data_IF_895173966488
#
_entry.id   IF_895173966488
#
_cell.length_a   1.000
_cell.length_b   1.000
_cell.length_c   1.000
_cell.angle_alpha   90.00
_cell.angle_beta   90.00
_cell.angle_gamma   90.00
#
_symmetry.space_group_name_H-M   'P 1'
#
loop_
_entity.id
_entity.type
_entity.pdbx_description
1 polymer ?
#
# COMPACT_ATOMS: atom_id res chain seq x y z
N UNK A 1 -15.96 16.29 56.69
CA UNK A 1 -15.26 15.86 55.95
C UNK A 1 -16.13 14.43 54.95
N UNK A 2 -15.79 14.95 53.39
CA UNK A 2 -16.28 13.57 52.53
C UNK A 2 -15.09 13.51 51.86
N UNK A 3 -14.26 12.48 52.17
CA UNK A 3 -12.70 12.02 51.68
C UNK A 3 -13.27 11.38 50.30
N UNK A 4 -12.68 12.57 49.16
CA UNK A 4 -12.61 11.85 48.09
C UNK A 4 -11.11 11.23 47.64
N UNK A 5 -11.39 9.72 47.71
CA UNK A 5 -11.21 8.75 47.12
C UNK A 5 -10.56 9.26 45.48
N UNK A 6 -9.34 9.36 45.27
CA UNK A 6 -9.24 9.73 44.20
C UNK A 6 -8.15 8.30 43.61
N UNK A 7 -9.12 7.79 43.17
CA UNK A 7 -8.79 6.34 42.31
C UNK A 7 -7.88 6.47 41.09
N UNK A 8 -6.72 6.62 41.65
CA UNK A 8 -6.20 6.37 40.37
C UNK A 8 -6.00 5.44 39.36
N UNK A 9 -6.72 4.84 38.42
CA UNK A 9 -6.76 3.72 37.76
C UNK A 9 -5.33 3.91 37.05
N UNK A 10 -4.89 2.59 37.45
CA UNK A 10 -3.17 2.42 36.46
C UNK A 10 -3.81 1.77 35.13
N UNK A 11 -2.97 2.95 34.57
CA UNK A 11 -2.90 2.42 33.34
C UNK A 11 -2.76 1.02 32.76
N UNK A 12 -3.44 0.63 32.06
CA UNK A 12 -3.56 -1.13 31.52
C UNK A 12 -2.77 -1.21 29.80
N UNK A 13 -2.24 -2.13 29.02
CA UNK A 13 -1.95 -2.27 28.29
C UNK A 13 -2.44 -3.56 27.56
N UNK A 14 -3.51 -3.10 26.35
CA UNK A 14 -4.34 -4.49 26.01
C UNK A 14 -3.94 -4.66 24.43
N UNK A 15 -4.18 -5.82 24.30
CA UNK A 15 -3.80 -6.33 22.31
C UNK A 15 -5.53 -6.42 22.18
N UNK A 16 -5.66 -5.68 21.40
CA UNK A 16 -6.74 -5.66 20.25
C UNK A 16 -6.85 -5.58 19.25
N UNK A 17 -6.93 -6.81 18.77
CA UNK A 17 -7.22 -7.28 17.05
C UNK A 17 -4.98 -7.72 16.98
N UNK A 18 -4.91 -6.23 16.33
CA UNK A 18 -3.71 -6.12 16.18
C UNK A 18 -3.02 -4.67 16.40
N UNK A 19 -3.66 -4.05 17.80
CA UNK A 19 -3.36 -3.29 18.27
C UNK A 19 -2.74 -2.75 19.33
N UNK A 20 -2.01 -2.43 20.26
CA UNK A 20 -1.36 -2.47 21.68
C UNK A 20 -2.27 -1.05 21.80
N UNK A 21 -3.29 -0.91 22.74
CA UNK A 21 -4.05 -0.23 23.46
C UNK A 21 -3.86 0.43 25.11
N UNK A 22 -3.10 1.13 25.32
CA UNK A 22 -3.06 1.96 26.63
C UNK A 22 -4.40 2.48 27.10
N UNK A 23 -4.96 2.02 28.19
CA UNK A 23 -6.30 2.03 28.51
C UNK A 23 -5.97 2.79 30.05
N UNK A 24 -6.61 4.09 30.65
CA UNK A 24 -6.49 4.00 32.27
C UNK A 24 -8.02 4.57 32.56
N UNK A 25 -8.48 3.52 33.24
CA UNK A 25 -10.01 3.39 33.09
C UNK A 25 -10.89 2.81 32.33
N UNK A 26 -11.63 3.25 31.69
CA UNK A 26 -12.52 3.50 30.56
C UNK A 26 -11.67 4.20 29.13
N UNK A 27 -11.21 4.81 29.76
CA UNK A 27 -10.20 6.03 28.71
C UNK A 27 -8.93 5.23 27.95
N UNK A 28 -9.10 5.27 26.46
CA UNK A 28 -7.71 4.58 25.61
C UNK A 28 -7.19 5.77 25.53
N UNK A 29 -6.26 5.90 26.28
CA UNK A 29 -4.81 7.42 26.16
C UNK A 29 -3.80 6.59 24.91
N UNK A 30 -3.86 5.99 24.26
CA UNK A 30 -2.61 5.33 23.52
C UNK A 30 -3.17 4.73 22.57
N UNK A 31 -3.08 4.28 21.11
CA UNK A 31 -3.51 3.25 20.33
C UNK A 31 -1.84 3.31 19.50
N UNK A 32 -1.11 2.03 19.54
CA UNK A 32 -0.23 1.40 18.57
C UNK A 32 -0.48 0.63 17.67
N UNK A 33 -0.61 0.86 16.41
CA UNK A 33 -0.98 0.03 14.91
C UNK A 33 0.43 -1.15 15.15
N UNK A 34 0.02 -2.11 14.72
CA UNK A 34 0.94 -2.98 13.76
C UNK A 34 2.15 -2.78 13.58
N UNK A 35 2.05 -1.45 12.41
CA UNK A 35 2.40 -0.59 11.85
C UNK A 35 3.75 0.47 12.14
N UNK A 36 3.58 0.28 13.66
CA UNK A 36 4.49 1.26 14.21
C UNK A 36 3.88 2.42 15.18
N UNK A 37 2.52 2.73 13.80
CA UNK A 37 2.04 3.91 14.05
C UNK A 37 1.20 4.00 15.45
N UNK A 38 1.11 5.23 15.86
CA UNK A 38 0.96 5.64 17.34
C UNK A 38 0.14 7.35 17.18
N UNK A 39 -1.39 6.94 17.82
CA UNK A 39 -2.17 7.75 18.24
C UNK A 39 -2.31 7.94 19.24
N UNK A 40 -2.77 9.10 20.29
CA UNK A 40 -2.49 9.64 21.39
C UNK A 40 -3.32 10.56 21.59
N UNK A 41 -3.54 11.09 23.09
CA UNK A 41 -4.88 12.37 23.38
C UNK A 41 -5.81 12.56 22.88
N UNK A 42 -5.76 13.61 22.07
CA UNK A 42 -7.50 13.81 21.57
C UNK A 42 -7.79 13.25 20.19
N UNK A 43 -6.63 12.79 19.93
CA UNK A 43 -6.58 12.05 18.29
C UNK A 43 -7.21 10.15 18.50
N UNK A 44 -7.11 10.33 19.47
CA UNK A 44 -8.02 8.74 19.89
C UNK A 44 -9.37 8.59 20.68
N UNK A 45 -9.00 9.73 21.48
CA UNK A 45 -10.65 10.15 22.68
C UNK A 45 -12.10 10.30 21.78
N UNK A 46 -11.68 11.39 20.58
CA UNK A 46 -12.20 11.61 19.48
C UNK A 46 -12.81 10.14 18.78
N UNK A 47 -11.71 9.31 18.49
CA UNK A 47 -11.89 8.32 17.17
C UNK A 47 -12.14 6.69 17.56
N UNK A 48 -12.41 6.63 19.01
CA UNK A 48 -11.86 4.76 19.60
C UNK A 48 -12.63 5.35 20.60
N UNK A 49 -13.38 4.41 20.94
CA UNK A 49 -14.12 3.71 22.23
C UNK A 49 -13.63 2.54 23.09
N UNK A 50 -13.64 2.50 24.23
CA UNK A 50 -13.49 0.98 24.84
C UNK A 50 -14.49 0.87 25.60
N UNK A 51 -15.18 -0.38 25.65
CA UNK A 51 -16.09 -1.16 26.48
C UNK A 51 -16.10 -2.01 27.60
N UNK A 52 -14.99 -2.41 27.93
CA UNK A 52 -14.08 -2.93 29.24
C UNK A 52 -14.09 -4.14 27.95
N UNK A 53 -13.70 -4.45 27.10
CA UNK A 53 -14.05 -6.03 26.43
C UNK A 53 -13.36 -5.75 25.06
N UNK A 54 -13.72 -4.53 24.44
CA UNK A 54 -13.43 -4.33 23.17
C UNK A 54 -13.21 -2.80 22.51
N UNK A 55 -12.18 -2.59 21.37
CA UNK A 55 -12.83 -1.70 21.07
C UNK A 55 -13.18 -0.74 19.73
N UNK A 56 -14.31 0.03 19.85
CA UNK A 56 -14.62 0.33 17.93
C UNK A 56 -14.23 1.84 17.68
N UNK A 57 -13.73 1.65 16.23
CA UNK A 57 -13.65 2.82 15.99
C UNK A 57 -15.23 3.88 15.23
N UNK A 58 -15.24 5.53 15.45
CA UNK A 58 -16.07 5.79 14.88
C UNK A 58 -16.74 5.77 13.33
N UNK A 59 -15.73 5.25 12.37
CA UNK A 59 -15.77 4.78 10.99
C UNK A 59 -16.30 2.94 10.77
N UNK A 60 -15.75 2.07 11.91
CA UNK A 60 -15.83 0.93 11.77
C UNK A 60 -17.19 0.26 12.44
N UNK A 61 -17.79 -0.49 12.02
CA UNK A 61 -19.20 -1.42 13.09
C UNK A 61 -18.73 -2.07 13.62
N UNK A 62 -17.91 -2.82 12.82
CA UNK A 62 -17.33 -4.05 13.80
C UNK A 62 -16.36 -3.67 15.38
N UNK A 63 -16.49 -4.40 16.54
CA UNK A 63 -15.66 -4.13 17.19
C UNK A 63 -14.76 -4.85 17.71
N UNK A 64 -13.31 -4.36 17.42
CA UNK A 64 -12.23 -5.20 18.02
C UNK A 64 -12.11 -5.76 19.13
N UNK A 65 -12.22 -7.09 19.61
CA UNK A 65 -12.21 -7.88 20.84
C UNK A 65 -10.36 -7.56 21.62
N UNK A 66 -10.62 -7.11 22.53
CA UNK A 66 -9.25 -7.25 22.98
C UNK A 66 -8.65 -8.27 24.07
N UNK A 67 -7.38 -8.76 24.24
CA UNK A 67 -7.13 -9.91 24.83
C UNK A 67 -5.78 -9.21 26.03
N UNK A 68 -5.26 -10.17 26.80
CA UNK A 68 -4.05 -9.80 27.77
C UNK A 68 -2.84 -10.55 26.91
N UNK A 69 -3.02 -11.51 26.16
CA UNK A 69 -1.99 -12.14 25.45
C UNK A 69 -1.93 -11.34 24.04
N UNK A 70 -0.21 -11.44 24.33
CA UNK A 70 0.19 -11.13 22.56
C UNK A 70 0.06 -12.35 21.64
N UNK A 71 -0.74 -11.77 20.34
CA UNK A 71 -0.80 -13.45 19.45
C UNK A 71 0.37 -14.02 18.87
N UNK A 72 0.54 -14.77 18.50
CA UNK A 72 1.59 -15.15 17.91
C UNK A 72 1.79 -15.02 16.51
N UNK A 73 3.01 -15.78 16.06
CA UNK A 73 3.07 -15.16 14.72
C UNK A 73 1.89 -15.83 13.38
N UNK A 74 1.80 -17.19 13.74
CA UNK A 74 1.15 -17.95 13.06
C UNK A 74 -0.25 -17.64 13.21
N UNK A 75 -0.94 -17.39 14.46
CA UNK A 75 -1.94 -16.55 14.68
C UNK A 75 -2.46 -14.97 13.92
N UNK A 76 -1.34 -14.31 14.04
CA UNK A 76 -1.61 -13.24 13.68
C UNK A 76 -1.67 -13.22 11.34
N UNK A 77 -0.88 -14.11 11.01
CA UNK A 77 -0.82 -14.84 9.49
C UNK A 77 -2.26 -15.31 9.63
N UNK A 78 -2.55 -16.38 10.13
CA UNK A 78 -4.06 -16.51 9.87
C UNK A 78 -5.13 -15.77 9.97
N UNK A 79 -5.30 -14.72 10.69
CA UNK A 79 -6.02 -13.61 10.44
C UNK A 79 -6.15 -12.97 9.96
N UNK A 80 -4.50 -12.22 9.55
CA UNK A 80 -4.56 -11.35 8.52
C UNK A 80 -4.50 -11.79 6.93
N UNK A 81 -4.55 -13.09 6.42
CA UNK A 81 -4.71 -13.73 5.20
C UNK A 81 -6.19 -13.77 5.15
N UNK A 82 -6.59 -14.28 6.28
CA UNK A 82 -8.21 -14.97 6.85
C UNK A 82 -9.24 -13.83 6.17
N UNK A 83 -8.90 -12.12 6.02
CA UNK A 83 -9.61 -11.30 5.80
C UNK A 83 -10.09 -11.31 4.19
N UNK A 84 -9.68 -11.94 3.36
CA UNK A 84 -10.25 -12.08 1.74
C UNK A 84 -11.83 -12.83 2.28
N UNK A 85 -11.47 -14.10 3.11
CA UNK A 85 -12.54 -15.09 2.74
C UNK A 85 -13.93 -14.19 3.37
N UNK A 86 -13.77 -13.62 4.34
CA UNK A 86 -14.82 -13.29 5.00
C UNK A 86 -15.72 -12.20 4.39
N UNK A 87 -15.55 -11.40 3.50
CA UNK A 87 -16.08 -10.66 2.35
C UNK A 87 -15.43 -10.25 0.69
N UNK A 88 -15.47 -11.60 0.19
CA UNK A 88 -14.51 -11.43 -1.41
C UNK A 88 -14.76 -10.24 -2.02
N UNK A 89 -15.81 -9.61 -2.41
CA UNK A 89 -16.44 -8.70 -3.06
C UNK A 89 -15.53 -7.27 -2.68
N UNK A 90 -15.65 -7.56 -1.49
CA UNK A 90 -14.86 -5.85 -1.44
C UNK A 90 -13.36 -5.89 -1.86
N UNK A 91 -12.72 -6.96 -2.38
CA UNK A 91 -10.99 -7.14 -2.86
C UNK A 91 -11.52 -7.17 -4.17
N UNK A 92 -12.90 -7.31 -4.86
CA UNK A 92 -12.62 -7.78 -6.10
C UNK A 92 -12.88 -9.05 -6.63
N UNK A 93 -12.48 -10.04 -5.62
CA UNK A 93 -12.47 -11.39 -5.32
C UNK A 93 -14.08 -12.61 -5.56
N UNK A 94 -13.63 -13.46 -6.33
CA UNK A 94 -14.66 -14.31 -5.92
C UNK A 94 -14.55 -15.70 -4.26
N UNK A 95 -15.30 -16.30 -4.39
CA UNK A 95 -14.93 -16.92 -3.05
C UNK A 95 -13.67 -17.98 -3.43
N UNK A 96 -13.44 -18.76 -4.21
CA UNK A 96 -12.28 -19.38 -5.03
C UNK A 96 -11.08 -18.59 -4.79
N UNK A 97 -10.91 -17.30 -5.80
CA UNK A 97 -9.73 -16.19 -5.69
C UNK A 97 -9.50 -15.78 -4.31
N UNK A 98 -10.35 -15.47 -3.55
CA UNK A 98 -10.40 -15.20 -2.30
C UNK A 98 -9.49 -16.16 -1.34
N UNK A 99 -10.02 -17.22 -1.27
CA UNK A 99 -9.32 -18.90 -0.50
C UNK A 99 -7.98 -19.13 -1.48
N UNK A 100 -7.92 -18.84 -2.18
CA UNK A 100 -6.39 -18.83 -3.20
C UNK A 100 -5.62 -17.80 -2.54
N UNK A 101 -6.04 -16.37 -2.43
CA UNK A 101 -5.32 -14.95 -1.58
C UNK A 101 -5.23 -15.22 -0.69
N UNK A 102 -5.73 -15.57 0.25
CA UNK A 102 -5.84 -16.31 1.83
C UNK A 102 -4.16 -17.53 1.86
N UNK A 103 -4.36 -18.44 1.38
CA UNK A 103 -3.40 -19.41 0.88
C UNK A 103 -1.81 -18.60 0.64
N UNK A 104 -2.15 -18.19 -0.45
CA UNK A 104 -0.73 -17.36 -0.81
C UNK A 104 -0.29 -16.05 -0.11
N UNK A 105 -0.85 -15.03 0.84
CA UNK A 105 -0.27 -14.45 1.32
C UNK A 105 -0.04 -14.68 2.62
N UNK A 106 -0.62 -16.32 2.97
CA UNK A 106 -0.34 -16.82 4.37
C UNK A 106 1.48 -17.35 3.86
N UNK A 107 1.43 -17.87 2.81
CA UNK A 107 2.65 -18.55 2.27
C UNK A 107 3.99 -17.33 2.57
N UNK A 108 3.30 -16.50 1.31
CA UNK A 108 4.14 -14.82 1.58
C UNK A 108 4.97 -14.75 2.82
N UNK A 109 3.53 -14.24 3.95
CA UNK A 109 4.42 -13.50 5.09
C UNK A 109 5.21 -14.80 5.92
N UNK A 110 4.64 -16.11 5.85
CA UNK A 110 5.62 -16.71 6.14
C UNK A 110 7.09 -16.91 5.62
N UNK A 111 7.07 -17.15 4.03
CA UNK A 111 9.03 -17.11 3.40
C UNK A 111 9.55 -16.19 2.81
N UNK A 112 9.10 -14.72 3.03
CA UNK A 112 9.55 -13.39 2.79
C UNK A 112 9.11 -12.20 3.46
N UNK A 113 10.36 -12.36 3.79
CA UNK A 113 11.15 -11.19 5.28
C UNK A 113 10.35 -9.88 4.87
N UNK A 114 10.67 -9.47 3.14
CA UNK A 114 9.93 -8.09 2.39
C UNK A 114 8.08 -7.79 2.89
N UNK A 115 7.67 -9.02 3.34
CA UNK A 115 6.19 -9.25 3.61
C UNK A 115 5.95 -9.79 5.05
N UNK A 116 6.58 -9.38 5.95
CA UNK A 116 6.57 -9.51 7.71
C UNK A 116 4.83 -9.15 8.03
N UNK A 117 4.23 -7.94 7.13
CA UNK A 117 2.90 -7.61 7.66
C UNK A 117 2.11 -7.32 6.74
N UNK A 118 1.29 -8.06 6.27
CA UNK A 118 0.02 -7.96 5.33
C UNK A 118 -0.95 -6.88 5.68
N UNK A 119 -0.87 -5.95 4.97
CA UNK A 119 -1.59 -4.74 4.54
C UNK A 119 -2.69 -4.57 3.74
N UNK A 120 -2.47 -4.78 2.83
CA UNK A 120 -3.62 -5.16 1.50
C UNK A 120 -3.48 -6.09 0.75
N UNK A 121 -4.36 -6.88 -0.14
CA UNK A 121 -4.32 -7.12 -1.56
C UNK A 121 -5.86 -7.33 -2.05
N UNK A 122 -5.71 -7.19 -3.29
CA UNK A 122 -7.20 -7.47 -4.61
C UNK A 122 -6.82 -7.55 -5.58
N UNK A 123 -7.44 -8.18 -6.17
CA UNK A 123 -7.39 -8.31 -7.97
C UNK A 123 -7.36 -6.51 -8.32
N UNK A 124 -6.66 -6.89 -9.40
CA UNK A 124 -6.72 -5.94 -10.38
C UNK A 124 -8.04 -5.48 -11.05
N UNK A 125 -8.16 -4.30 -10.55
CA UNK A 125 -9.57 -4.06 -12.06
C UNK A 125 -9.07 -3.42 -13.17
N UNK A 126 -8.13 -2.80 -13.92
CA UNK A 126 -7.34 -2.81 -14.88
C UNK A 126 -6.96 -3.95 -15.47
N UNK A 127 -6.20 -5.08 -14.95
CA UNK A 127 -5.66 -5.79 -14.90
C UNK A 127 -6.42 -6.95 -15.30
N UNK A 128 -6.81 -7.83 -16.39
CA UNK A 128 -8.20 -9.20 -15.72
C UNK A 128 -6.58 -10.34 -15.45
N UNK A 129 -7.15 -10.87 -14.26
CA UNK A 129 -6.05 -12.08 -13.89
C UNK A 129 -4.67 -11.50 -13.11
N UNK A 130 -5.18 -10.43 -12.76
CA UNK A 130 -3.87 -9.88 -12.20
C UNK A 130 -4.28 -9.64 -10.56
N UNK A 131 -3.43 -9.51 -9.35
CA UNK A 131 -3.98 -9.41 -8.22
C UNK A 131 -2.32 -8.57 -7.34
N UNK A 132 -2.72 -7.85 -6.88
CA UNK A 132 -1.83 -6.59 -6.46
C UNK A 132 -1.86 -7.00 -4.62
N UNK A 133 -0.48 -6.97 -3.76
CA UNK A 133 -0.67 -7.53 -2.63
C UNK A 133 0.29 -6.75 -1.78
N UNK A 134 0.06 -6.08 -0.97
CA UNK A 134 0.94 -4.87 -0.11
C UNK A 134 1.14 -4.96 1.40
N UNK A 135 2.82 -5.33 1.72
CA UNK A 135 3.04 -5.99 2.80
C UNK A 135 3.85 -4.58 3.07
N UNK A 136 4.15 -4.62 4.46
CA UNK A 136 5.55 -4.16 5.15
C UNK A 136 6.38 -5.05 5.53
N UNK A 137 7.52 -4.92 5.46
CA UNK A 137 8.33 -5.30 6.41
C UNK A 137 8.54 -5.06 7.78
N UNK A 138 9.70 -5.63 8.38
CA UNK A 138 9.37 -5.37 10.11
C UNK A 138 10.06 -4.10 10.38
N UNK A 139 10.88 -3.28 9.56
CA UNK A 139 11.32 -1.89 9.89
C UNK A 139 9.95 -0.66 9.34
N UNK A 140 8.90 -1.44 9.13
CA UNK A 140 7.67 -0.51 8.43
C UNK A 140 7.84 -0.12 6.87
N UNK A 141 8.74 -0.94 6.18
CA UNK A 141 8.71 -0.08 4.64
C UNK A 141 7.70 -0.87 3.88
N UNK A 142 7.13 0.01 3.03
CA UNK A 142 5.90 -1.02 2.32
C UNK A 142 6.87 -1.48 1.30
N UNK A 143 6.04 -2.37 0.56
CA UNK A 143 6.47 -3.62 -0.45
C UNK A 143 5.18 -3.79 -0.92
N UNK A 144 5.15 -3.83 -2.29
CA UNK A 144 3.86 -4.19 -3.69
C UNK A 144 4.56 -5.53 -4.19
N UNK A 145 3.19 -6.79 -4.34
CA UNK A 145 4.05 -8.10 -5.13
C UNK A 145 2.55 -7.63 -6.05
N UNK A 146 2.89 -7.41 -7.46
CA UNK A 146 2.10 -8.04 -8.00
C UNK A 146 1.90 -9.46 -8.94
N UNK A 147 1.06 -10.06 -9.14
CA UNK A 147 1.11 -11.73 -8.97
C UNK A 147 -0.50 -11.68 -10.11
N UNK A 148 0.25 -13.22 -11.10
CA UNK A 148 -1.30 -13.81 -11.89
C UNK A 148 -1.99 -15.05 -11.46
N UNK A 149 -3.35 -14.87 -11.80
CA UNK A 149 -4.15 -16.11 -11.26
C UNK A 149 -3.42 -17.40 -11.40
N UNK A 150 -2.36 -18.00 -12.25
CA UNK A 150 -1.43 -18.84 -12.13
C UNK A 150 -0.81 -18.63 -11.19
N UNK A 151 0.10 -17.59 -10.65
CA UNK A 151 0.95 -17.87 -9.56
C UNK A 151 0.54 -17.88 -8.69
N UNK A 152 -1.32 -17.42 -8.36
CA UNK A 152 -2.08 -17.34 -7.25
C UNK A 152 -2.15 -19.03 -6.72
N UNK A 153 -2.74 -19.34 -7.89
CA UNK A 153 -2.40 -20.90 -7.64
C UNK A 153 -1.49 -22.08 -7.62
N UNK A 154 -0.61 -21.71 -8.13
CA UNK A 154 0.88 -22.18 -8.17
C UNK A 154 1.62 -22.27 -6.69
N UNK A 155 0.65 -20.91 -5.70
CA UNK A 155 1.35 -20.67 -4.54
C UNK A 155 2.91 -20.06 -4.55
N UNK A 156 3.13 -19.79 -5.70
CA UNK A 156 5.20 -19.37 -5.98
C UNK A 156 4.96 -17.83 -5.67
N UNK A 157 5.85 -17.75 -4.33
CA UNK A 157 6.51 -16.60 -3.76
C UNK A 157 7.30 -16.19 -5.00
N UNK A 158 6.75 -14.28 -4.90
CA UNK A 158 7.42 -13.44 -5.98
C UNK A 158 8.06 -12.51 -5.10
N UNK A 159 9.13 -12.07 -5.88
CA UNK A 159 9.91 -11.07 -5.62
C UNK A 159 9.06 -9.45 -5.44
N UNK A 160 9.01 -8.85 -4.53
CA UNK A 160 8.42 -7.51 -4.24
C UNK A 160 8.58 -6.75 -5.87
N UNK A 161 7.74 -5.33 -6.34
CA UNK A 161 8.02 -4.71 -7.33
C UNK A 161 9.60 -4.27 -6.77
N UNK A 162 10.17 -3.35 -7.68
CA UNK A 162 11.14 -2.86 -7.84
C UNK A 162 11.17 -2.06 -9.00
N UNK A 163 11.90 -0.52 -8.37
CA UNK A 163 11.83 0.48 -9.18
C UNK A 163 13.31 -0.11 -10.33
N UNK A 164 13.21 0.41 -11.49
CA UNK A 164 13.82 0.59 -12.82
C UNK A 164 14.98 1.34 -12.26
N UNK A 165 16.38 1.49 -13.37
CA UNK A 165 17.27 2.47 -12.79
C UNK A 165 16.48 3.85 -13.07
N UNK A 166 17.50 5.11 -13.17
CA UNK A 166 16.95 6.35 -13.04
C UNK A 166 17.28 6.45 -14.94
N UNK A 167 18.56 5.86 -15.13
CA UNK A 167 18.98 6.27 -16.81
C UNK A 167 17.82 5.20 -17.86
N UNK A 168 17.33 4.34 -17.39
CA UNK A 168 16.44 3.01 -17.63
C UNK A 168 15.38 4.01 -17.95
N UNK A 169 14.76 3.95 -17.12
CA UNK A 169 13.34 4.76 -16.58
C UNK A 169 13.20 6.16 -18.00
N UNK A 170 14.26 6.90 -17.80
CA UNK A 170 14.82 8.11 -18.44
C UNK A 170 14.56 7.99 -20.56
N UNK A 171 15.30 6.91 -20.58
CA UNK A 171 15.25 6.44 -21.69
C UNK A 171 13.85 5.74 -22.15
N UNK A 172 13.50 4.96 -21.34
CA UNK A 172 12.06 4.29 -21.72
C UNK A 172 11.16 5.40 -21.38
N UNK A 173 11.09 6.89 -20.91
CA UNK A 173 10.48 8.04 -21.27
C UNK A 173 10.18 8.38 -22.03
N UNK A 174 11.49 8.71 -22.66
CA UNK A 174 11.50 9.09 -23.95
C UNK A 174 11.08 8.95 -25.29
N UNK A 175 11.55 7.16 -25.10
CA UNK A 175 11.06 6.95 -26.19
C UNK A 175 9.82 6.36 -26.17
N UNK A 176 8.63 6.73 -25.34
CA UNK A 176 7.27 6.52 -25.28
C UNK A 176 6.75 7.67 -25.61
N UNK A 177 7.50 8.79 -25.15
CA UNK A 177 7.04 10.27 -25.52
C UNK A 177 7.43 10.50 -26.87
N UNK A 178 8.19 10.35 -27.58
CA UNK A 178 8.54 10.14 -28.90
C UNK A 178 7.67 9.73 -30.23
N UNK A 179 7.56 8.34 -29.45
CA UNK A 179 6.50 7.60 -30.17
C UNK A 179 5.12 8.26 -30.24
N UNK A 180 4.49 9.04 -29.16
CA UNK A 180 3.25 9.98 -28.90
C UNK A 180 3.37 11.09 -29.40
N UNK A 181 4.41 11.70 -30.00
CA UNK A 181 4.16 13.03 -30.83
C UNK A 181 3.23 13.09 -31.97
N UNK A 182 2.69 14.01 -32.75
CA UNK A 182 2.37 13.80 -33.43
C UNK A 182 3.30 13.81 -35.32
N UNK A 183 4.69 14.43 -34.39
CA UNK A 183 5.74 14.46 -35.71
C UNK A 183 6.82 14.08 -35.16
N UNK A 184 7.20 12.36 -35.23
CA UNK A 184 7.90 11.93 -34.13
C UNK A 184 9.40 12.33 -34.50
N UNK A 185 9.53 12.93 -35.57
CA UNK A 185 10.89 13.50 -36.52
C UNK A 185 11.14 14.88 -35.90
N UNK A 186 10.74 15.75 -35.41
CA UNK A 186 10.71 16.94 -35.03
C UNK A 186 10.77 16.91 -33.36
N UNK A 187 10.84 15.77 -32.19
CA UNK A 187 10.68 15.76 -30.97
C UNK A 187 12.41 15.90 -30.89
N UNK A 188 12.57 16.87 -30.16
CA UNK A 188 13.86 16.77 -29.43
C UNK A 188 13.42 17.18 -27.77
N UNK A 189 14.26 16.15 -27.09
CA UNK A 189 14.03 16.18 -25.61
C UNK A 189 14.88 16.82 -24.96
N UNK A 190 14.96 17.42 -23.60
CA UNK A 190 15.88 17.86 -22.92
C UNK A 190 16.33 17.10 -22.17
N UNK A 191 17.30 16.22 -22.22
CA UNK A 191 17.07 14.72 -21.31
C UNK A 191 18.28 15.25 -19.77
N UNK A 192 19.55 16.38 -20.40
CA UNK A 192 19.99 17.02 -19.13
C UNK A 192 19.82 17.65 -18.25
N UNK A 193 18.99 18.68 -18.50
CA UNK A 193 18.55 19.83 -17.66
C UNK A 193 17.09 19.99 -17.58
N UNK A 194 16.53 19.40 -18.64
CA UNK A 194 14.72 19.52 -18.94
C UNK A 194 13.88 17.73 -18.16
N UNK A 195 14.98 16.60 -17.67
CA UNK A 195 14.40 15.39 -17.20
C UNK A 195 14.45 15.37 -15.99
N UNK A 196 13.86 14.88 -15.18
CA UNK A 196 13.95 14.12 -13.81
C UNK A 196 13.51 13.02 -13.72
N UNK A 197 13.38 12.09 -12.60
CA UNK A 197 13.23 10.73 -12.65
C UNK A 197 13.03 10.59 -11.01
N UNK A 198 12.14 9.97 -10.53
CA UNK A 198 11.56 10.02 -9.09
C UNK A 198 11.59 8.32 -9.03
N UNK A 199 12.08 7.43 -8.05
CA UNK A 199 11.36 6.25 -7.86
C UNK A 199 10.62 6.23 -6.61
N UNK A 200 9.73 5.20 -6.76
CA UNK A 200 8.60 5.12 -5.32
C UNK A 200 9.10 3.96 -5.02
N UNK A 201 10.01 2.84 -4.32
CA UNK A 201 10.26 1.70 -4.00
C UNK A 201 9.20 0.99 -3.11
N UNK A 202 8.05 1.74 -2.83
CA UNK A 202 6.86 1.27 -2.17
C UNK A 202 6.32 0.31 -2.99
N UNK A 203 5.84 0.85 -4.05
CA UNK A 203 5.59 0.39 -5.39
C UNK A 203 6.07 -0.22 -6.78
N UNK A 204 7.35 -0.16 -6.68
CA UNK A 204 7.83 -0.96 -7.75
C UNK A 204 8.21 0.33 -8.79
N UNK A 205 7.54 2.00 -8.37
CA UNK A 205 7.28 2.75 -9.70
C UNK A 205 8.33 3.95 -9.71
N UNK A 206 8.49 4.82 -10.99
CA UNK A 206 9.27 5.14 -11.13
C UNK A 206 8.49 6.66 -11.92
N UNK A 207 8.16 7.77 -11.86
CA UNK A 207 7.85 8.91 -11.98
C UNK A 207 8.89 10.13 -12.61
N UNK A 208 9.01 9.25 -13.99
CA UNK A 208 9.94 10.42 -15.25
C UNK A 208 9.17 11.59 -15.89
N UNK A 209 9.82 12.96 -15.88
CA UNK A 209 9.20 14.18 -16.41
C UNK A 209 10.54 14.31 -17.49
N UNK A 210 10.16 14.78 -18.77
CA UNK A 210 10.68 14.77 -19.89
C UNK A 210 10.20 16.48 -20.16
N UNK A 211 11.43 17.45 -20.61
CA UNK A 211 10.48 19.04 -21.05
C UNK A 211 10.96 18.17 -22.44
N UNK A 212 10.40 18.97 -24.05
CA UNK A 212 10.58 18.37 -25.22
C UNK A 212 9.86 19.60 -25.89
N UNK A 213 10.70 19.53 -27.50
CA UNK A 213 9.76 20.40 -28.37
C UNK A 213 9.07 19.10 -29.41
N UNK A 214 8.22 19.54 -30.00
CA UNK A 214 8.00 18.58 -31.02
C UNK A 214 6.87 19.35 -31.71
N UNK A 215 6.73 19.39 -33.01
CA UNK A 215 5.51 19.91 -33.95
C UNK A 215 4.27 19.48 -33.95
N UNK A 216 3.28 20.19 -33.56
CA UNK A 216 2.04 19.48 -33.50
C UNK A 216 1.16 19.46 -34.91
N UNK A 217 0.10 18.87 -34.91
CA UNK A 217 -1.03 18.56 -36.33
C UNK A 217 -0.31 19.17 -37.37
N UNK A 218 -0.87 20.59 -36.66
CA UNK A 218 -0.40 21.86 -38.26
C UNK A 218 1.16 21.79 -38.34
N UNK A 219 2.10 21.36 -38.02
CA UNK A 219 3.43 21.66 -38.22
C UNK A 219 4.38 22.81 -37.59
N UNK A 220 3.32 23.31 -36.46
CA UNK A 220 3.74 24.60 -35.73
C UNK A 220 5.05 23.73 -34.69
N UNK A 221 5.95 24.09 -34.22
CA UNK A 221 6.83 23.87 -33.11
C UNK A 221 6.09 24.45 -31.83
N UNK A 222 6.16 23.61 -30.73
CA UNK A 222 5.43 23.47 -29.02
C UNK A 222 6.78 23.09 -28.45
N UNK A 223 6.19 23.74 -27.22
CA UNK A 223 6.79 23.08 -26.06
C UNK A 223 5.91 22.31 -24.94
N UNK A 224 6.59 21.18 -24.23
CA UNK A 224 5.56 19.90 -23.87
C UNK A 224 6.57 19.52 -22.59
N UNK A 225 5.53 18.97 -21.71
CA UNK A 225 6.23 18.56 -20.81
C UNK A 225 5.41 16.76 -20.94
N UNK A 226 6.23 16.05 -21.50
CA UNK A 226 5.80 14.70 -21.12
C UNK A 226 6.14 13.87 -19.28
N UNK A 227 5.12 13.08 -19.36
CA UNK A 227 5.12 12.45 -17.98
C UNK A 227 5.19 11.14 -18.11
N UNK A 228 6.04 9.90 -17.49
CA UNK A 228 5.89 8.55 -17.42
C UNK A 228 5.65 8.15 -16.10
N UNK A 229 4.40 7.47 -15.97
CA UNK A 229 4.66 6.04 -14.53
C UNK A 229 4.88 4.87 -14.90
N UNK A 230 5.97 4.44 -14.57
CA UNK A 230 6.27 2.89 -15.03
C UNK A 230 6.22 2.06 -13.49
N UNK A 231 5.94 1.08 -13.64
CA UNK A 231 5.43 0.03 -12.06
C UNK A 231 6.71 -1.46 -13.02
N UNK A 232 7.92 -1.27 -12.15
CA UNK A 232 8.48 -1.84 -12.63
C UNK A 232 8.98 -2.16 -14.06
N UNK A 233 9.08 -1.38 -14.30
CA UNK A 233 9.71 -0.89 -15.88
C UNK A 233 8.54 -1.40 -16.71
N UNK A 234 7.04 -1.31 -16.70
CA UNK A 234 6.00 -1.35 -17.56
C UNK A 234 5.71 0.27 -17.62
N UNK A 235 5.16 0.32 -18.41
CA UNK A 235 4.10 2.06 -18.69
C UNK A 235 3.23 1.69 -18.06
N UNK A 236 2.37 2.50 -17.16
CA UNK A 236 1.03 2.19 -16.69
C UNK A 236 0.22 3.87 -16.89
N UNK A 237 1.10 4.94 -17.02
CA UNK A 237 0.79 6.30 -17.47
C UNK A 237 1.68 7.01 -18.62
N UNK A 238 1.16 7.38 -19.20
CA UNK A 238 2.31 8.48 -20.23
C UNK A 238 1.64 9.54 -20.78
N UNK A 239 1.96 10.48 -20.12
CA UNK A 239 0.68 11.80 -20.68
C UNK A 239 1.97 13.04 -21.04
N UNK A 240 1.36 13.70 -22.22
CA UNK A 240 1.83 14.80 -22.70
C UNK A 240 0.94 16.34 -22.55
N UNK A 241 1.58 17.56 -21.39
CA UNK A 241 0.94 18.53 -21.84
C UNK A 241 1.85 20.15 -22.51
N UNK A 242 1.33 20.59 -22.68
CA UNK A 242 1.26 21.82 -23.35
C UNK A 242 2.14 22.78 -22.10
N UNK A 243 3.13 23.33 -22.30
CA UNK A 243 4.04 24.06 -21.65
C UNK A 243 4.46 25.51 -21.48
#
# INVERSE_FOLDING_TARGET
MLFFISIHSNAQVLICGFKKVTIQGDIINKIEHEDGTVHAGTSVSSNWKYDGVSIKHRLSDDPIFCDNRTKGRDETIEELSGRFVKNPNLYGMDKKEAELMRAYTANLMKNDNSCYLLVYAAKDPLTKGMYYIDCNDKSSQSKRYVISEKELKEGIVKNSLTPISESVAKERCNNELKKRTNNPSTYDPALTLGATSRSIESTGRNIVEIKFKASNSFGVEGKYLGRCIFESGVPIEVTINNI
#
